data_IF_477637394336
#
_entry.id   IF_477637394336
#
_cell.length_a   1.000
_cell.length_b   1.000
_cell.length_c   1.000
_cell.angle_alpha   90.00
_cell.angle_beta   90.00
_cell.angle_gamma   90.00
#
_symmetry.space_group_name_H-M   'P 1'
#
loop_
_entity.id
_entity.type
_entity.pdbx_description
1 polymer ?
#
# COMPACT_ATOMS: atom_id res chain seq x y z
N UNK A 1 -11.72 17.91 -6.94
CA UNK A 1 -13.20 17.32 -6.56
C UNK A 1 -14.25 17.20 -7.99
N UNK A 2 -13.62 16.21 -9.25
CA UNK A 2 -14.84 16.03 -9.68
C UNK A 2 -14.09 14.29 -9.94
N UNK A 3 -13.09 13.83 -9.23
CA UNK A 3 -12.69 12.69 -9.43
C UNK A 3 -13.37 11.45 -8.72
N UNK A 4 -13.84 12.10 -7.58
CA UNK A 4 -15.01 11.06 -6.29
C UNK A 4 -16.38 11.43 -6.79
N UNK A 5 -16.90 10.25 -7.24
CA UNK A 5 -18.55 10.59 -7.40
C UNK A 5 -19.24 10.74 -6.56
N UNK A 6 -20.20 11.12 -6.16
CA UNK A 6 -21.19 11.34 -5.63
C UNK A 6 -21.48 9.87 -4.48
N UNK A 7 -21.59 9.09 -5.21
CA UNK A 7 -21.33 7.61 -4.90
C UNK A 7 -20.31 7.36 -3.50
N UNK A 8 -19.13 7.90 -4.37
CA UNK A 8 -17.82 7.48 -3.08
C UNK A 8 -17.57 8.08 -1.68
N UNK A 9 -18.11 9.62 -2.29
CA UNK A 9 -18.39 10.64 -0.91
C UNK A 9 -19.53 10.54 -0.10
N UNK A 10 -20.61 9.41 -0.42
CA UNK A 10 -21.43 8.89 0.75
C UNK A 10 -20.92 7.82 1.62
N UNK A 11 -20.07 7.08 0.90
CA UNK A 11 -19.33 5.98 1.39
C UNK A 11 -18.76 6.60 2.66
N UNK A 12 -17.74 7.75 2.15
CA UNK A 12 -16.35 7.79 2.96
C UNK A 12 -17.08 9.07 3.99
N UNK A 13 -17.69 9.06 3.97
CA UNK A 13 -18.82 10.08 4.97
C UNK A 13 -19.77 9.03 5.79
N UNK A 14 -20.07 7.85 5.09
CA UNK A 14 -20.84 6.76 6.00
C UNK A 14 -19.51 6.10 6.43
N UNK A 15 -18.66 5.80 6.34
CA UNK A 15 -17.22 5.63 6.60
C UNK A 15 -16.79 6.33 8.05
N UNK A 16 -16.51 7.31 8.29
CA UNK A 16 -16.28 8.36 8.92
C UNK A 16 -17.36 8.37 9.61
N UNK A 17 -18.34 8.70 9.38
CA UNK A 17 -19.76 8.53 10.71
C UNK A 17 -19.82 7.64 11.26
N UNK A 18 -19.76 6.07 10.81
CA UNK A 18 -19.11 4.73 11.99
C UNK A 18 -17.98 4.76 12.59
N UNK A 19 -16.82 5.45 12.34
CA UNK A 19 -15.88 5.18 12.89
C UNK A 19 -16.00 6.39 13.87
N UNK A 20 -16.55 7.23 13.55
CA UNK A 20 -16.71 8.63 14.79
C UNK A 20 -18.06 8.28 15.56
N UNK A 21 -19.02 7.33 15.06
CA UNK A 21 -19.66 6.43 16.00
C UNK A 21 -19.24 5.63 17.29
N UNK A 22 -17.97 5.34 17.08
CA UNK A 22 -17.47 4.24 17.74
C UNK A 22 -17.79 2.96 17.37
N UNK A 23 -18.57 2.58 16.01
CA UNK A 23 -18.70 1.02 15.87
C UNK A 23 -17.96 0.16 15.37
N UNK A 24 -17.10 0.48 14.48
CA UNK A 24 -15.72 0.26 13.78
C UNK A 24 -15.01 -0.13 14.86
N UNK A 25 -14.31 0.38 16.12
CA UNK A 25 -13.61 0.35 17.15
C UNK A 25 -13.71 0.14 18.66
N UNK A 26 -15.03 -1.27 18.71
CA UNK A 26 -15.36 -2.01 19.98
C UNK A 26 -14.47 -2.56 20.92
N UNK A 27 -13.25 -2.61 20.13
CA UNK A 27 -11.85 -2.98 21.17
C UNK A 27 -10.99 -2.24 21.56
N UNK A 28 -11.66 -1.00 21.78
CA UNK A 28 -10.36 0.05 22.33
C UNK A 28 -11.33 1.02 23.68
N UNK A 29 -11.85 0.65 24.56
CA UNK A 29 -12.29 0.76 25.92
C UNK A 29 -10.88 1.36 26.64
N UNK A 30 -10.60 2.61 25.87
CA UNK A 30 -9.35 3.59 26.49
C UNK A 30 -9.40 5.03 27.35
N UNK A 31 -9.28 4.68 28.40
CA UNK A 31 -9.32 6.30 29.49
C UNK A 31 -8.56 7.11 28.63
N UNK A 32 -9.01 8.37 29.10
CA UNK A 32 -7.58 9.42 28.71
C UNK A 32 -6.54 9.90 28.80
N UNK A 33 -6.00 8.74 29.93
CA UNK A 33 -4.31 8.55 30.20
C UNK A 33 -3.51 7.52 29.56
N UNK A 34 -4.16 6.87 28.81
CA UNK A 34 -3.34 5.00 28.30
C UNK A 34 -2.97 5.51 26.86
N UNK A 35 -1.96 6.26 26.83
CA UNK A 35 -1.02 6.47 25.29
C UNK A 35 -1.11 5.30 24.85
N UNK A 36 -0.44 3.87 25.07
CA UNK A 36 -0.74 2.92 24.89
C UNK A 36 -1.66 2.72 23.86
N UNK A 37 -3.06 2.44 24.45
CA UNK A 37 -3.98 2.63 23.47
C UNK A 37 -4.40 3.56 22.60
N UNK A 38 -4.31 5.01 22.75
CA UNK A 38 -3.82 5.75 21.37
C UNK A 38 -2.39 5.11 20.33
N UNK A 39 -1.90 4.60 20.61
CA UNK A 39 -1.19 4.08 19.63
C UNK A 39 -1.41 2.40 19.17
N UNK A 40 -2.43 1.66 19.85
CA UNK A 40 -2.99 0.72 19.62
C UNK A 40 -4.37 1.26 18.48
N UNK A 41 -5.00 2.04 18.30
CA UNK A 41 -6.35 3.01 17.98
C UNK A 41 -5.96 3.31 16.13
N UNK A 42 -4.62 3.73 16.68
CA UNK A 42 -3.52 3.80 15.29
C UNK A 42 -3.23 3.08 14.39
N UNK A 43 -2.86 1.73 15.10
CA UNK A 43 -2.68 -0.02 14.21
C UNK A 43 -4.11 -0.33 13.73
N UNK A 44 -5.40 -0.35 14.79
CA UNK A 44 -6.42 -0.94 14.29
C UNK A 44 -7.52 0.09 13.68
N UNK A 45 -6.78 1.09 12.79
CA UNK A 45 -7.98 2.04 12.31
C UNK A 45 -8.29 1.44 11.13
N UNK A 46 -9.51 1.80 10.76
CA UNK A 46 -10.03 0.87 9.62
C UNK A 46 -9.98 1.12 8.39
N UNK A 47 -9.58 0.13 7.41
CA UNK A 47 -8.80 0.55 6.04
C UNK A 47 -10.04 0.90 4.98
N UNK A 48 -9.15 2.40 4.81
CA UNK A 48 -10.20 3.38 3.66
C UNK A 48 -9.37 3.64 2.22
N UNK A 49 -9.80 3.04 1.14
CA UNK A 49 -9.42 3.05 -0.06
C UNK A 49 -9.04 4.46 -0.70
N UNK A 50 -7.89 4.93 -0.82
CA UNK A 50 -7.78 6.49 -0.73
C UNK A 50 -6.32 6.18 -1.44
N UNK A 51 -6.21 7.49 -2.64
CA UNK A 51 -5.16 7.64 -3.17
C UNK A 51 -3.38 7.88 -2.65
N UNK A 52 -3.85 8.05 -1.25
CA UNK A 52 -2.63 8.27 -0.64
C UNK A 52 -2.01 6.53 -0.49
N UNK A 53 -2.57 5.32 -0.19
CA UNK A 53 -2.83 4.04 -0.14
C UNK A 53 -2.07 3.40 -0.98
N UNK A 54 -2.46 3.76 -2.57
CA UNK A 54 -1.76 3.18 -3.94
C UNK A 54 -0.52 4.12 -3.90
N UNK A 55 -0.95 5.32 -3.57
CA UNK A 55 1.10 5.75 -3.88
C UNK A 55 1.57 5.21 -2.81
N UNK A 56 1.33 4.96 -1.43
CA UNK A 56 2.33 4.53 -0.70
C UNK A 56 3.13 3.48 -1.09
N UNK A 57 1.37 2.34 -1.81
CA UNK A 57 1.81 0.95 -2.11
C UNK A 57 3.00 1.12 -3.28
N UNK A 58 2.72 1.56 -4.45
CA UNK A 58 4.25 1.91 -5.30
C UNK A 58 5.08 2.21 -5.29
N UNK A 59 5.14 3.37 -3.74
CA UNK A 59 6.28 3.93 -3.67
C UNK A 59 7.49 2.67 -2.72
N UNK A 60 6.32 1.89 -1.72
CA UNK A 60 6.90 0.50 -0.79
C UNK A 60 7.61 0.19 -1.61
N UNK A 61 6.58 -0.58 -3.14
CA UNK A 61 7.18 -1.46 -3.69
C UNK A 61 8.68 -1.14 -4.60
N UNK A 62 8.59 -0.09 -5.31
CA UNK A 62 9.90 0.44 -5.58
C UNK A 62 11.25 0.41 -4.63
N UNK A 63 10.55 0.62 -3.22
CA UNK A 63 11.86 1.22 -2.03
C UNK A 63 12.14 -0.53 -2.03
N UNK A 64 11.14 -1.70 -1.82
CA UNK A 64 11.44 -2.91 -2.12
C UNK A 64 12.36 -3.14 -3.00
N UNK A 65 12.26 -3.20 -4.11
CA UNK A 65 12.98 -3.51 -5.49
C UNK A 65 14.43 -2.24 -5.28
N UNK A 66 14.78 -1.17 -4.83
CA UNK A 66 15.52 -0.64 -4.80
C UNK A 66 16.61 -1.64 -3.67
N UNK A 67 15.87 -1.50 -2.43
CA UNK A 67 17.02 -2.68 -1.41
C UNK A 67 17.15 -3.38 -1.66
N UNK A 68 16.63 -4.47 -2.78
CA UNK A 68 17.14 -5.91 -3.26
C UNK A 68 18.33 -5.37 -4.21
N UNK A 69 18.50 -4.16 -5.44
CA UNK A 69 19.41 -4.07 -5.93
C UNK A 69 20.62 -3.19 -5.18
N UNK A 70 20.07 -3.33 -4.23
CA UNK A 70 21.54 -2.49 -3.40
C UNK A 70 22.62 -3.61 -2.63
N UNK A 71 21.49 -4.79 -2.15
CA UNK A 71 21.93 -5.62 -1.61
C UNK A 71 22.22 -6.75 -2.19
N UNK A 72 22.28 -7.10 -3.49
CA UNK A 72 22.33 -8.45 -4.32
C UNK A 72 24.17 -8.25 -4.54
N UNK A 73 24.62 -8.59 -4.00
CA UNK A 73 25.68 -9.24 -4.01
C UNK A 73 25.72 -10.42 -4.85
N UNK A 74 26.88 -10.29 -6.22
CA UNK A 74 27.18 -10.96 -7.05
C UNK A 74 28.63 -12.31 -6.70
N UNK A 75 29.06 -12.47 -7.73
CA UNK A 75 30.30 -13.27 -7.77
C UNK A 75 31.47 -12.54 -6.39
N UNK A 76 31.87 -13.94 -5.38
CA UNK A 76 32.31 -15.20 -5.80
C UNK A 76 31.49 -16.30 -5.41
N UNK A 77 29.97 -15.77 -4.83
CA UNK A 77 29.42 -16.47 -3.62
C UNK A 77 27.51 -16.75 -4.71
N UNK A 78 27.48 -15.66 -4.87
CA UNK A 78 26.26 -15.81 -6.32
C UNK A 78 26.37 -15.78 -7.66
N UNK A 79 25.40 -16.10 -8.61
CA UNK A 79 25.60 -15.66 -9.91
C UNK A 79 25.32 -13.92 -10.46
N UNK A 80 26.13 -13.77 -10.99
CA UNK A 80 25.63 -11.96 -11.51
C UNK A 80 24.72 -12.11 -11.49
N UNK A 81 23.62 -10.83 -11.12
CA UNK A 81 22.27 -10.81 -12.07
C UNK A 81 21.91 -10.75 -12.81
N UNK A 82 22.62 -10.34 -14.09
CA UNK A 82 22.59 -10.61 -15.49
C UNK A 82 22.63 -12.31 -15.73
N UNK A 83 23.39 -13.20 -14.85
CA UNK A 83 23.16 -14.48 -15.04
C UNK A 83 22.34 -15.88 -14.72
N UNK A 84 21.75 -14.77 -14.15
CA UNK A 84 20.56 -15.75 -13.32
C UNK A 84 19.39 -15.04 -14.32
N UNK A 85 18.94 -15.44 -15.31
CA UNK A 85 18.06 -15.71 -16.35
C UNK A 85 16.50 -15.29 -15.56
N UNK A 86 15.75 -15.90 -14.51
CA UNK A 86 14.60 -15.84 -13.92
C UNK A 86 14.97 -15.32 -12.97
N UNK A 87 15.58 -14.89 -12.15
CA UNK A 87 15.52 -13.36 -11.67
C UNK A 87 15.80 -12.41 -12.19
N UNK A 88 16.48 -11.96 -13.25
CA UNK A 88 16.09 -10.91 -14.04
C UNK A 88 15.21 -10.63 -14.73
N UNK A 89 14.42 -11.64 -14.98
CA UNK A 89 12.93 -11.42 -15.85
C UNK A 89 12.00 -11.44 -14.52
N UNK A 90 12.14 -11.55 -12.97
CA UNK A 90 11.32 -11.23 -12.32
C UNK A 90 11.35 -10.13 -11.66
N UNK A 91 12.41 -9.66 -11.30
CA UNK A 91 12.87 -8.15 -10.82
C UNK A 91 12.39 -7.30 -12.16
N UNK A 92 12.35 -7.21 -13.68
CA UNK A 92 11.86 -6.53 -14.62
C UNK A 92 10.50 -6.67 -14.89
N UNK A 93 9.73 -7.87 -14.73
CA UNK A 93 8.03 -7.66 -14.50
C UNK A 93 7.92 -6.98 -13.72
N UNK A 94 8.25 -6.96 -12.10
CA UNK A 94 8.12 -6.18 -10.89
C UNK A 94 8.21 -4.72 -11.36
N UNK A 95 9.45 -4.54 -12.04
CA UNK A 95 9.43 -3.16 -12.29
C UNK A 95 8.45 -2.53 -13.56
N UNK A 96 8.13 -3.32 -14.58
CA UNK A 96 7.22 -2.89 -15.33
C UNK A 96 5.78 -3.67 -15.08
N UNK A 97 5.62 -3.66 -14.09
CA UNK A 97 4.33 -3.97 -12.89
C UNK A 97 3.52 -2.55 -12.41
N UNK A 98 5.04 -1.80 -11.67
CA UNK A 98 4.57 -0.66 -11.03
C UNK A 98 4.54 0.47 -12.20
N UNK A 99 5.75 0.14 -13.10
CA UNK A 99 5.56 1.36 -14.12
C UNK A 99 3.89 1.08 -15.15
N UNK A 100 3.46 0.26 -15.43
CA UNK A 100 2.12 -0.29 -15.55
C UNK A 100 0.86 0.40 -14.98
N UNK A 101 1.02 -0.16 -13.36
CA UNK A 101 0.45 0.31 -12.49
C UNK A 101 0.35 1.94 -12.30
N UNK A 102 1.37 2.72 -12.22
CA UNK A 102 1.33 3.77 -12.17
C UNK A 102 1.45 5.15 -13.45
N UNK A 103 0.81 4.51 -14.53
CA UNK A 103 0.44 4.91 -15.59
C UNK A 103 -0.86 4.61 -16.04
N UNK A 104 -1.71 4.12 -14.85
CA UNK A 104 -2.90 3.38 -15.22
C UNK A 104 -3.30 3.10 -16.66
N UNK A 105 -1.90 2.08 -17.10
CA UNK A 105 -2.47 1.45 -18.48
C UNK A 105 -3.57 0.26 -18.53
N UNK A 106 -3.93 -0.08 -17.51
CA UNK A 106 -4.68 -1.42 -17.45
C UNK A 106 -5.76 -1.05 -16.14
N UNK A 107 -7.10 -0.31 -16.46
CA UNK A 107 -8.23 0.28 -15.32
C UNK A 107 -8.54 -0.61 -14.71
N UNK A 108 -8.48 -1.73 -15.20
CA UNK A 108 -9.08 -2.99 -14.12
C UNK A 108 -8.45 -2.98 -13.12
N UNK A 109 -7.09 -3.18 -13.13
CA UNK A 109 -6.05 -3.47 -12.50
C UNK A 109 -6.03 -2.46 -11.86
N UNK A 110 -6.22 -1.37 -11.87
CA UNK A 110 -6.08 -0.25 -10.94
C UNK A 110 -7.66 -0.17 -9.91
N UNK A 111 -8.66 -0.39 -10.54
CA UNK A 111 -9.68 -0.56 -9.60
C UNK A 111 -9.82 -1.48 -8.72
N UNK A 112 -8.76 -3.04 -8.68
CA UNK A 112 -8.82 -3.60 -7.90
C UNK A 112 -7.48 -4.04 -6.91
N UNK A 113 -6.36 -2.47 -6.70
CA UNK A 113 -5.39 -1.88 -5.79
C UNK A 113 -6.23 -0.76 -5.06
#
# INVERSE_FOLDING_TARGET
TEAMGPEALKEVTEFFRKAKANEIARDAHCGEDDFMCQMQSYWTAPFLPNLLNTVVFLVETSQMISVFFANYKGRPWMKGMLENHPLFLSVFACIGGVIVAAWEFVPQLNEMI
#
